data_IF_282486578849
#
_entry.id   IF_282486578849
#
_cell.length_a   1.000
_cell.length_b   1.000
_cell.length_c   1.000
_cell.angle_alpha   90.00
_cell.angle_beta   90.00
_cell.angle_gamma   90.00
#
_symmetry.space_group_name_H-M   'P 1'
#
loop_
_entity.id
_entity.type
_entity.pdbx_description
1 polymer ?
#
# COMPACT_ATOMS: atom_id res chain seq x y z
N UNK A 1 -2.20 16.00 -49.93
CA UNK A 1 -2.10 16.41 -48.72
C UNK A 1 -3.15 16.31 -47.59
N UNK A 2 -2.92 15.60 -46.79
CA UNK A 2 -3.42 15.98 -45.21
C UNK A 2 -3.28 15.25 -44.29
N UNK A 3 -2.39 15.22 -43.80
CA UNK A 3 -1.97 14.38 -42.57
C UNK A 3 -3.20 14.53 -41.59
N UNK A 4 -3.66 13.34 -41.40
CA UNK A 4 -4.26 13.22 -40.33
C UNK A 4 -3.32 12.37 -39.64
N UNK A 5 -2.46 12.95 -38.65
CA UNK A 5 -2.32 12.34 -37.13
C UNK A 5 -2.63 11.83 -36.10
N UNK A 6 -3.49 11.19 -36.03
CA UNK A 6 -4.29 11.23 -34.73
C UNK A 6 -2.99 11.59 -33.83
N UNK A 7 -2.95 12.49 -33.03
CA UNK A 7 -2.06 12.83 -31.47
C UNK A 7 -2.77 12.00 -30.31
N UNK A 8 -2.65 10.35 -31.11
CA UNK A 8 -2.22 9.29 -29.71
C UNK A 8 -1.60 10.27 -28.53
N UNK A 9 -1.89 11.16 -27.53
CA UNK A 9 -1.47 11.40 -26.22
C UNK A 9 -0.94 10.60 -25.88
N UNK A 10 0.23 10.78 -25.46
CA UNK A 10 1.54 9.26 -24.89
C UNK A 10 0.56 9.43 -23.00
N UNK A 11 0.12 7.99 -22.85
CA UNK A 11 -0.29 7.79 -21.57
C UNK A 11 0.31 7.96 -20.86
N UNK A 12 0.69 9.30 -19.86
CA UNK A 12 2.14 9.57 -18.97
C UNK A 12 1.50 9.26 -17.56
N UNK A 13 0.84 7.71 -17.60
CA UNK A 13 -0.26 7.08 -16.29
C UNK A 13 0.93 6.42 -15.87
N UNK A 14 2.13 6.08 -15.84
CA UNK A 14 3.42 4.88 -15.35
C UNK A 14 3.65 5.38 -14.15
N UNK A 15 3.05 5.28 -12.89
CA UNK A 15 3.81 5.43 -11.86
C UNK A 15 3.78 4.49 -10.90
N UNK A 16 4.94 4.05 -10.30
CA UNK A 16 5.19 2.78 -9.91
C UNK A 16 5.26 2.67 -7.96
N UNK A 17 4.17 1.31 -7.94
CA UNK A 17 4.92 0.59 -6.97
C UNK A 17 5.58 0.06 -6.96
N UNK A 18 6.93 -0.35 -5.72
CA UNK A 18 8.16 -0.90 -5.90
C UNK A 18 8.14 -2.41 -4.69
N UNK A 19 7.93 -3.25 -5.58
CA UNK A 19 8.39 -4.45 -4.65
C UNK A 19 9.37 -4.66 -3.81
N UNK A 20 9.87 -4.94 -2.24
CA UNK A 20 11.12 -5.39 -2.24
C UNK A 20 10.84 -6.69 -1.42
N UNK A 21 11.84 -7.29 -1.65
CA UNK A 21 12.14 -9.14 -1.59
C UNK A 21 13.41 -8.77 -0.89
N UNK A 22 13.24 -9.18 0.74
CA UNK A 22 14.52 -9.48 1.73
C UNK A 22 14.67 -10.51 1.97
N UNK A 23 15.76 -10.76 2.20
CA UNK A 23 17.15 -12.35 2.33
C UNK A 23 15.73 -12.72 4.00
N UNK A 24 14.99 -12.01 4.33
CA UNK A 24 14.36 -12.73 5.87
C UNK A 24 12.83 -12.16 5.42
N UNK A 25 12.06 -12.95 6.25
CA UNK A 25 10.69 -12.75 6.37
C UNK A 25 10.18 -11.47 6.60
N UNK A 26 9.08 -10.61 6.07
CA UNK A 26 8.59 -9.43 6.31
C UNK A 26 7.08 -9.94 6.69
N UNK A 27 7.05 -11.09 7.64
CA UNK A 27 5.41 -11.55 8.17
C UNK A 27 5.68 -11.46 9.50
N UNK A 28 4.71 -11.24 10.02
CA UNK A 28 4.59 -11.93 11.50
C UNK A 28 4.26 -13.20 11.55
N UNK A 29 4.58 -13.74 12.49
CA UNK A 29 4.79 -15.78 13.16
C UNK A 29 3.57 -15.19 14.15
N UNK A 30 3.11 -16.20 14.41
CA UNK A 30 1.72 -16.78 15.61
C UNK A 30 2.40 -18.02 16.22
N UNK A 31 2.42 -18.08 17.59
CA UNK A 31 2.38 -19.28 18.25
C UNK A 31 1.87 -19.65 19.36
N UNK A 32 1.45 -20.61 20.11
CA UNK A 32 0.93 -20.47 21.60
C UNK A 32 2.29 -20.63 22.38
N UNK A 33 2.45 -19.73 23.17
CA UNK A 33 3.56 -19.42 24.31
C UNK A 33 3.29 -20.47 25.16
N UNK A 34 4.49 -20.56 26.27
CA UNK A 34 4.60 -21.38 27.36
C UNK A 34 3.27 -21.11 28.57
N UNK A 35 2.87 -19.82 28.21
CA UNK A 35 1.62 -19.23 28.90
C UNK A 35 0.27 -19.71 28.65
N UNK A 36 0.48 -20.30 27.95
CA UNK A 36 -0.92 -20.50 26.83
C UNK A 36 -1.77 -19.31 26.06
N UNK A 37 -0.80 -18.63 26.19
CA UNK A 37 -1.43 -17.17 25.00
C UNK A 37 -0.83 -17.07 23.70
N UNK A 38 -1.25 -16.40 22.65
CA UNK A 38 -0.49 -16.15 21.57
C UNK A 38 0.13 -14.93 21.96
N UNK A 39 1.80 -15.98 21.06
CA UNK A 39 3.02 -14.86 21.29
C UNK A 39 3.13 -14.64 19.60
N UNK A 40 4.17 -13.58 19.39
CA UNK A 40 4.37 -13.46 17.64
C UNK A 40 5.74 -12.86 18.11
N UNK A 41 6.33 -13.22 16.62
CA UNK A 41 7.50 -12.19 16.78
C UNK A 41 7.09 -11.01 15.42
N UNK A 42 7.75 -9.93 15.73
CA UNK A 42 7.21 -8.99 15.01
C UNK A 42 8.30 -8.78 13.56
N UNK A 43 8.23 -8.07 12.54
CA UNK A 43 8.57 -8.29 11.78
C UNK A 43 10.31 -7.94 11.43
N UNK A 44 11.17 -8.65 10.56
CA UNK A 44 12.56 -8.57 10.77
C UNK A 44 12.89 -6.99 10.10
N UNK A 45 13.86 -6.51 10.71
CA UNK A 45 14.42 -5.25 10.47
C UNK A 45 15.64 -5.45 9.28
N UNK A 46 15.10 -5.91 8.18
CA UNK A 46 15.44 -5.95 6.85
C UNK A 46 15.77 -4.98 6.61
N UNK A 47 17.39 -4.64 6.50
CA UNK A 47 17.81 -3.77 5.57
C UNK A 47 17.94 -3.63 4.31
N UNK A 48 18.61 -4.50 3.22
CA UNK A 48 18.95 -4.67 1.98
C UNK A 48 17.25 -5.94 1.38
N UNK A 49 17.61 -5.09 0.11
CA UNK A 49 15.93 -5.48 -0.55
C UNK A 49 16.71 -5.82 -2.09
N UNK A 50 16.07 -6.90 -2.34
CA UNK A 50 16.10 -6.82 -4.49
C UNK A 50 14.56 -5.95 -4.27
N UNK A 51 14.97 -4.61 -5.01
CA UNK A 51 13.87 -4.13 -5.14
C UNK A 51 13.49 -3.73 -6.76
N UNK A 52 11.89 -4.23 -7.12
CA UNK A 52 11.49 -4.37 -8.31
C UNK A 52 10.30 -3.21 -8.42
N UNK A 53 10.63 -2.03 -9.28
CA UNK A 53 9.67 -1.41 -9.32
C UNK A 53 8.73 -2.01 -10.36
N UNK A 54 7.28 -1.67 -10.00
CA UNK A 54 5.79 -2.01 -11.35
C UNK A 54 5.06 -0.94 -11.38
N UNK A 55 5.03 -1.14 -12.71
CA UNK A 55 4.21 -0.20 -13.09
C UNK A 55 2.41 -0.40 -12.82
N UNK A 56 1.76 0.52 -12.70
CA UNK A 56 -0.05 -0.04 -12.55
C UNK A 56 -0.90 0.59 -13.08
N UNK A 57 -1.84 0.19 -13.84
CA UNK A 57 -2.58 0.66 -14.82
C UNK A 57 -4.38 0.30 -14.68
N UNK A 58 -4.37 -0.34 -13.55
CA UNK A 58 -5.68 -0.82 -13.34
C UNK A 58 -6.09 -1.48 -11.93
N UNK A 59 -6.66 -1.50 -11.27
CA UNK A 59 -7.34 -2.26 -10.32
C UNK A 59 -7.13 -3.41 -10.11
N UNK A 60 -7.06 -4.22 -11.29
CA UNK A 60 -6.81 -5.45 -10.88
C UNK A 60 -5.01 -5.89 -11.40
N UNK A 61 -4.34 -4.83 -11.67
CA UNK A 61 -2.97 -5.06 -11.77
C UNK A 61 -2.49 -5.03 -10.43
N UNK A 62 -3.17 -4.24 -9.54
CA UNK A 62 -2.93 -3.98 -8.35
C UNK A 62 -3.07 -4.96 -7.36
N UNK A 63 -4.09 -6.24 -7.52
CA UNK A 63 -4.91 -7.00 -7.25
C UNK A 63 -3.68 -7.78 -7.41
N UNK A 64 -3.39 -8.06 -8.14
CA UNK A 64 -2.83 -9.67 -9.24
C UNK A 64 -0.83 -9.19 -8.30
N UNK A 65 -0.67 -8.07 -8.35
CA UNK A 65 0.51 -7.83 -7.40
C UNK A 65 0.33 -7.91 -5.94
N UNK A 66 -0.95 -7.36 -5.01
CA UNK A 66 -0.90 -7.75 -3.65
C UNK A 66 -0.78 -9.07 -3.56
N UNK A 67 -1.60 -10.39 -4.41
CA UNK A 67 -1.70 -11.48 -4.19
C UNK A 67 -0.24 -12.09 -4.11
N UNK A 68 0.31 -11.58 -5.51
CA UNK A 68 1.94 -12.17 -5.71
C UNK A 68 2.53 -11.84 -4.52
N UNK A 69 2.68 -10.58 -3.48
CA UNK A 69 3.39 -9.78 -2.82
C UNK A 69 3.00 -10.75 -1.50
N UNK A 70 0.98 -11.10 -1.14
CA UNK A 70 1.28 -11.91 -0.07
C UNK A 70 1.46 -13.46 0.05
N UNK A 71 1.60 -13.85 -0.98
CA UNK A 71 1.75 -14.99 -0.83
C UNK A 71 3.97 -15.32 -0.11
N UNK A 72 4.10 -14.26 -0.89
CA UNK A 72 5.97 -14.20 -0.46
C UNK A 72 6.05 -14.11 0.96
N UNK A 73 6.28 -14.45 2.06
CA UNK A 73 6.75 -14.36 3.16
C UNK A 73 7.78 -13.44 3.18
N UNK A 74 8.87 -13.05 2.36
CA UNK A 74 9.96 -12.52 2.48
C UNK A 74 9.35 -11.00 1.38
N UNK A 75 8.55 -10.86 1.32
CA UNK A 75 7.94 -9.29 0.26
C UNK A 75 6.82 -8.56 1.28
N UNK A 76 7.22 -7.48 0.80
CA UNK A 76 6.40 -5.95 1.67
C UNK A 76 6.89 -4.84 -0.01
N UNK A 77 5.88 -4.03 -0.09
CA UNK A 77 5.46 -3.16 -1.18
C UNK A 77 6.01 -1.96 -0.34
N UNK A 78 6.65 -0.35 -1.35
CA UNK A 78 6.82 0.43 -0.98
C UNK A 78 6.08 1.74 -1.95
N UNK A 79 5.60 3.10 -1.43
CA UNK A 79 5.15 3.72 -2.20
C UNK A 79 6.30 4.32 -3.38
N UNK A 80 7.79 4.54 -3.13
CA UNK A 80 8.99 5.13 -3.43
C UNK A 80 9.39 4.59 -4.54
N UNK A 81 9.92 5.14 -6.01
CA UNK A 81 10.18 4.77 -7.12
C UNK A 81 11.33 4.58 -6.88
N UNK A 82 12.57 3.82 -7.43
CA UNK A 82 14.16 3.68 -7.11
C UNK A 82 14.52 4.96 -8.22
N UNK A 83 15.50 5.87 -7.80
CA UNK A 83 16.34 6.37 -8.32
C UNK A 83 17.79 5.89 -9.60
N UNK A 84 17.16 5.17 -10.20
CA UNK A 84 18.27 4.24 -11.03
C UNK A 84 19.41 5.08 -11.47
N UNK A 85 19.57 6.43 -11.56
CA UNK A 85 20.98 6.82 -11.67
C UNK A 85 21.47 7.06 -10.38
N UNK A 86 20.79 7.32 -8.89
CA UNK A 86 21.79 7.15 -8.12
C UNK A 86 21.91 5.78 -7.30
N UNK A 87 20.76 4.98 -7.70
CA UNK A 87 21.51 3.45 -7.56
C UNK A 87 22.58 3.09 -8.29
N UNK A 88 22.74 3.42 -9.63
CA UNK A 88 24.17 2.92 -10.56
C UNK A 88 25.22 3.90 -9.90
N UNK A 89 25.47 4.93 -9.49
CA UNK A 89 26.64 5.51 -8.92
C UNK A 89 26.96 5.15 -7.91
N UNK A 90 25.84 4.62 -6.71
CA UNK A 90 26.15 3.68 -5.60
C UNK A 90 26.92 2.35 -5.83
N UNK A 91 26.13 1.60 -6.75
CA UNK A 91 26.61 0.26 -7.15
C UNK A 91 27.99 0.25 -7.42
N UNK A 92 28.70 1.58 -8.26
CA UNK A 92 29.96 1.49 -8.89
C UNK A 92 31.03 1.97 -7.46
N UNK A 93 30.14 2.93 -6.53
CA UNK A 93 31.21 3.18 -5.14
C UNK A 93 31.82 2.34 -4.41
N UNK A 94 32.65 1.99 -4.36
CA UNK A 94 32.88 0.28 -2.81
C UNK A 94 32.53 1.56 -1.73
N UNK A 95 32.97 2.43 -1.20
CA UNK A 95 32.46 3.03 0.01
C UNK A 95 30.93 3.49 0.36
N UNK A 96 30.18 3.30 -0.92
CA UNK A 96 28.95 3.83 -1.23
C UNK A 96 28.22 2.38 -0.23
N UNK A 97 27.68 1.92 0.77
CA UNK A 97 26.87 0.48 0.65
C UNK A 97 25.30 1.01 0.75
N UNK A 98 25.17 1.45 -0.08
CA UNK A 98 23.26 1.63 -0.71
C UNK A 98 23.23 0.17 -1.30
N UNK A 99 23.88 0.35 -2.46
CA UNK A 99 23.80 -1.07 -3.22
C UNK A 99 25.38 -2.00 -3.85
N UNK A 100 24.73 -3.17 -3.73
CA UNK A 100 25.71 -4.21 -3.32
C UNK A 100 25.43 -5.36 -4.25
N UNK A 101 24.85 -5.08 -5.07
CA UNK A 101 24.59 -5.66 -6.44
C UNK A 101 24.25 -5.10 -8.38
N UNK A 102 23.50 -5.97 -8.93
CA UNK A 102 23.05 -5.61 -10.22
C UNK A 102 21.87 -4.33 -10.43
N UNK A 103 22.25 -3.22 -11.00
CA UNK A 103 21.49 -2.23 -11.28
C UNK A 103 20.61 -2.36 -12.35
N UNK A 104 19.41 -2.51 -12.78
CA UNK A 104 18.54 -2.25 -14.07
C UNK A 104 17.78 -1.86 -13.74
N UNK A 105 17.16 -1.15 -14.74
CA UNK A 105 15.91 -0.04 -14.82
C UNK A 105 14.51 -1.26 -14.17
N UNK A 106 14.10 -2.59 -14.18
CA UNK A 106 13.21 -3.61 -13.72
C UNK A 106 13.93 -4.10 -12.30
N UNK A 107 14.87 -4.16 -11.73
CA UNK A 107 15.77 -4.71 -10.90
C UNK A 107 16.34 -4.16 -10.38
N UNK A 108 16.93 -3.57 -9.11
CA UNK A 108 17.67 -3.18 -8.30
C UNK A 108 17.79 -3.99 -7.48
N UNK A 109 19.38 -5.13 -7.04
CA UNK A 109 19.72 -6.19 -6.41
C UNK A 109 20.50 -5.08 -5.06
N UNK A 110 20.34 -6.30 -3.93
CA UNK A 110 20.81 -6.10 -2.44
C UNK A 110 20.62 -4.53 -2.20
N UNK A 111 20.03 -3.62 -1.90
CA UNK A 111 19.84 -2.14 -1.95
C UNK A 111 18.76 -1.93 -0.49
N UNK A 112 19.71 -0.82 0.02
CA UNK A 112 19.23 -0.14 1.10
C UNK A 112 17.83 0.39 1.11
N UNK A 113 16.57 0.04 1.65
CA UNK A 113 15.81 0.77 1.85
C UNK A 113 15.43 2.08 2.19
N UNK A 114 15.91 3.25 1.85
CA UNK A 114 16.25 5.04 2.21
C UNK A 114 15.66 5.69 1.44
N UNK A 115 15.61 7.32 1.52
CA UNK A 115 15.16 8.04 1.03
C UNK A 115 16.39 8.45 -0.52
N UNK A 116 17.18 8.04 0.33
CA UNK A 116 18.76 8.90 -0.90
C UNK A 116 17.97 7.89 -2.30
N UNK A 117 18.05 6.79 -2.25
CA UNK A 117 17.77 5.20 -3.31
C UNK A 117 16.44 5.49 -3.63
N UNK A 118 15.14 5.54 -3.04
CA UNK A 118 13.97 5.20 -3.46
C UNK A 118 13.43 6.95 -3.03
N UNK A 119 12.19 7.52 -4.37
CA UNK A 119 12.11 8.72 -4.28
C UNK A 119 10.62 8.51 -4.52
N UNK A 120 9.38 9.42 -4.00
CA UNK A 120 8.39 9.49 -4.55
C UNK A 120 7.85 9.94 -6.06
N UNK A 121 7.27 9.25 -6.57
CA UNK A 121 7.19 9.37 -8.10
C UNK A 121 7.12 10.95 -8.79
N UNK A 122 7.24 11.60 -9.62
CA UNK A 122 7.46 13.03 -9.93
C UNK A 122 5.61 12.92 -10.19
N UNK A 123 5.15 13.94 -9.76
CA UNK A 123 3.66 14.33 -9.57
C UNK A 123 2.57 13.46 -8.78
N UNK A 124 3.57 12.14 -7.64
CA UNK A 124 2.77 11.76 -6.95
C UNK A 124 2.41 10.07 -7.24
N UNK A 125 1.63 9.77 -6.30
CA UNK A 125 1.61 8.41 -6.57
C UNK A 125 0.10 7.93 -6.83
N UNK A 126 0.09 7.18 -8.22
CA UNK A 126 -1.80 6.82 -8.47
C UNK A 126 -2.51 5.49 -7.44
N UNK A 127 -1.69 4.94 -6.60
CA UNK A 127 -2.54 4.52 -5.26
C UNK A 127 -2.11 4.50 -3.90
N UNK A 128 -2.94 4.29 -2.84
CA UNK A 128 -3.18 4.46 -1.53
C UNK A 128 -3.30 3.28 -1.07
N UNK A 129 -2.61 3.18 0.05
CA UNK A 129 -3.00 2.01 1.45
C UNK A 129 -3.34 2.58 2.30
N UNK A 130 -4.26 2.67 3.08
CA UNK A 130 -4.96 3.05 4.04
C UNK A 130 -5.04 1.76 5.54
N UNK A 131 -4.36 1.98 6.67
CA UNK A 131 -4.41 1.27 7.40
C UNK A 131 -5.51 1.23 8.57
N UNK A 132 -6.01 0.70 9.29
CA UNK A 132 -6.83 1.12 10.25
C UNK A 132 -6.29 0.17 11.25
N UNK A 133 -5.68 -0.13 12.21
CA UNK A 133 -5.26 -1.07 13.40
C UNK A 133 -5.80 -0.81 14.67
N UNK A 134 -6.94 -2.16 14.88
CA UNK A 134 -7.67 -1.77 16.09
C UNK A 134 -8.97 -0.94 16.05
N UNK A 135 -9.55 -0.42 14.83
CA UNK A 135 -10.63 0.26 15.03
C UNK A 135 -11.70 -0.47 15.61
N UNK A 136 -12.29 0.25 16.37
CA UNK A 136 -13.70 -0.45 17.32
C UNK A 136 -14.75 -0.27 16.04
N UNK A 137 -15.53 -0.94 15.87
CA UNK A 137 -16.85 -1.27 15.61
C UNK A 137 -17.73 -1.62 16.52
N UNK A 138 -18.70 -0.43 16.17
CA UNK A 138 -20.08 -0.52 17.07
C UNK A 138 -21.10 -2.12 16.84
N UNK A 139 -21.43 -2.23 18.20
CA UNK A 139 -22.15 -3.45 18.63
C UNK A 139 -23.11 -3.54 17.31
N UNK A 140 -23.99 -2.62 16.47
CA UNK A 140 -24.89 -2.60 15.50
C UNK A 140 -23.87 -3.03 13.93
N UNK A 141 -22.76 -2.84 14.15
CA UNK A 141 -22.16 -3.13 12.81
C UNK A 141 -22.09 -4.48 12.54
N UNK A 142 -21.74 -5.05 13.90
CA UNK A 142 -21.49 -6.60 14.66
C UNK A 142 -19.51 -7.33 14.28
N UNK A 143 -19.98 -7.81 13.77
CA UNK A 143 -18.17 -8.63 13.29
C UNK A 143 -16.98 -7.81 12.62
N UNK A 144 -16.15 -7.31 13.53
CA UNK A 144 -14.62 -6.23 12.73
C UNK A 144 -14.38 -6.91 12.16
N UNK A 145 -14.54 -8.71 11.45
CA UNK A 145 -13.41 -9.35 10.95
C UNK A 145 -14.41 -9.52 9.30
N UNK A 146 -15.33 -8.57 8.91
CA UNK A 146 -15.90 -8.76 7.55
C UNK A 146 -15.98 -7.63 6.84
N UNK A 147 -16.44 -7.79 6.11
CA UNK A 147 -16.72 -6.49 4.70
C UNK A 147 -17.56 -5.12 4.86
N UNK A 148 -18.94 -6.05 5.62
CA UNK A 148 -19.87 -4.95 6.63
C UNK A 148 -18.97 -3.83 7.17
N UNK A 149 -18.01 -4.41 8.11
CA UNK A 149 -17.13 -3.46 9.14
C UNK A 149 -16.70 -2.59 8.05
N UNK A 150 -15.69 -3.30 7.36
CA UNK A 150 -15.19 -2.04 6.57
C UNK A 150 -15.55 -1.15 5.46
N UNK A 151 -16.88 -1.73 5.08
CA UNK A 151 -17.67 -0.51 4.51
C UNK A 151 -18.38 0.53 5.58
N UNK A 152 -18.74 0.25 7.11
CA UNK A 152 -18.74 1.07 7.69
C UNK A 152 -17.66 2.13 7.88
N UNK A 153 -16.53 1.43 7.72
CA UNK A 153 -15.07 2.60 8.34
C UNK A 153 -15.01 3.18 6.83
N UNK A 154 -15.29 2.77 5.85
CA UNK A 154 -15.23 3.44 4.72
C UNK A 154 -16.20 4.59 4.87
N UNK A 155 -17.43 4.74 5.23
CA UNK A 155 -18.57 5.44 5.35
C UNK A 155 -18.47 6.40 6.22
N UNK A 156 -17.76 6.14 7.86
CA UNK A 156 -17.43 7.19 9.10
C UNK A 156 -16.06 7.73 9.04
N UNK A 157 -15.35 6.88 8.13
CA UNK A 157 -14.03 7.67 8.61
C UNK A 157 -13.18 7.90 7.42
N UNK A 158 -13.60 7.97 6.17
CA UNK A 158 -13.13 8.61 5.38
C UNK A 158 -13.82 9.39 4.27
N UNK A 159 -13.56 10.28 3.51
CA UNK A 159 -13.70 11.47 2.81
C UNK A 159 -14.36 10.83 2.05
N UNK A 160 -15.56 11.69 1.58
CA UNK A 160 -16.88 11.01 0.46
C UNK A 160 -16.55 10.34 -0.48
N UNK A 161 -15.60 10.89 -1.20
CA UNK A 161 -14.85 10.34 -2.62
C UNK A 161 -14.40 8.67 -2.65
N UNK A 162 -13.91 8.00 -1.41
CA UNK A 162 -14.01 6.56 -1.46
C UNK A 162 -15.05 5.99 -1.33
N UNK A 163 -16.08 6.38 -0.74
CA UNK A 163 -17.51 5.75 -0.61
C UNK A 163 -18.15 4.93 -1.86
N UNK A 164 -18.07 5.36 -3.28
CA UNK A 164 -17.94 5.24 -4.16
C UNK A 164 -17.11 4.42 -5.49
N UNK A 165 -15.42 4.14 -4.61
CA UNK A 165 -14.53 3.36 -4.97
C UNK A 165 -14.23 2.13 -5.07
N UNK A 166 -14.40 1.25 -6.06
CA UNK A 166 -13.47 -0.14 -5.76
C UNK A 166 -12.09 0.00 -5.29
N UNK A 167 -12.39 -0.93 -4.35
CA UNK A 167 -10.89 -1.17 -3.33
C UNK A 167 -10.88 -2.76 -3.48
N UNK A 168 -9.94 -2.83 -2.67
CA UNK A 168 -8.97 -4.11 -2.86
C UNK A 168 -8.73 -4.08 -1.14
N UNK A 169 -9.32 -5.07 -0.15
CA UNK A 169 -8.66 -5.11 1.49
C UNK A 169 -8.03 -6.05 1.43
N UNK A 170 -7.08 -6.17 2.54
CA UNK A 170 -6.59 -7.34 2.99
C UNK A 170 -6.57 -7.02 4.53
N UNK A 171 -7.14 -8.00 5.31
CA UNK A 171 -7.35 -7.97 7.02
C UNK A 171 -5.49 -8.47 7.42
N UNK A 172 -5.26 -7.75 8.58
CA UNK A 172 -3.54 -7.51 9.21
C UNK A 172 -3.53 -8.90 9.31
N UNK A 173 -2.10 -8.80 9.89
CA UNK A 173 -1.56 -10.38 9.84
C UNK A 173 -2.46 -10.82 12.01
N UNK A 174 -2.68 -9.99 12.85
CA UNK A 174 -3.18 -10.13 13.72
C UNK A 174 -5.26 -10.65 13.46
N UNK A 175 -5.58 -9.79 12.57
CA UNK A 175 -7.20 -10.05 12.36
C UNK A 175 -7.60 -11.00 12.39
N UNK A 176 -8.58 -11.63 13.04
CA UNK A 176 -9.10 -13.03 13.45
C UNK A 176 -8.76 -14.01 14.08
N UNK A 177 -7.29 -13.38 14.72
CA UNK A 177 -6.66 -14.21 15.77
C UNK A 177 -7.84 -14.92 16.82
N UNK A 178 -7.57 -15.48 17.38
CA UNK A 178 -8.19 -16.34 18.36
C UNK A 178 -7.49 -17.05 19.55
N UNK A 179 -7.62 -16.27 20.97
CA UNK A 179 -6.55 -16.64 22.07
C UNK A 179 -7.27 -17.83 22.69
N UNK A 180 -6.61 -18.83 23.04
CA UNK A 180 -7.34 -20.14 23.52
C UNK A 180 -8.18 -20.29 24.33
N UNK A 181 -8.60 -19.25 25.01
CA UNK A 181 -9.39 -19.01 25.80
C UNK A 181 -11.10 -19.08 24.59
N UNK A 182 -10.88 -18.72 23.70
CA UNK A 182 -11.54 -18.45 22.57
C UNK A 182 -12.55 -16.68 22.54
N UNK A 183 -11.85 -16.07 23.15
CA UNK A 183 -11.59 -14.91 23.16
C UNK A 183 -10.54 -14.21 22.03
N UNK A 184 -11.26 -12.97 21.05
CA UNK A 184 -10.14 -12.45 20.39
C UNK A 184 -8.99 -12.08 20.52
N UNK A 185 -7.93 -12.12 19.85
CA UNK A 185 -6.87 -11.41 20.00
C UNK A 185 -6.53 -9.95 19.71
N UNK A 186 -7.27 -9.62 18.76
CA UNK A 186 -7.26 -8.15 18.64
C UNK A 186 -9.18 -7.51 18.50
N UNK A 187 -9.77 -7.06 19.17
CA UNK A 187 -11.18 -7.02 19.39
C UNK A 187 -11.37 -5.87 17.98
N UNK A 188 -10.76 -5.03 17.71
CA UNK A 188 -11.67 -4.51 16.91
C UNK A 188 -11.28 -4.60 15.41
N UNK A 189 -11.00 -3.63 14.31
CA UNK A 189 -11.00 -3.86 12.60
C UNK A 189 -9.94 -3.36 12.12
N UNK A 190 -9.49 -4.47 12.19
CA UNK A 190 -7.49 -4.49 11.49
C UNK A 190 -7.70 -4.73 10.03
N UNK A 191 -7.40 -3.74 9.25
CA UNK A 191 -7.30 -3.51 7.53
C UNK A 191 -6.25 -2.39 7.15
N UNK A 192 -6.02 -3.25 5.96
CA UNK A 192 -5.44 -2.50 5.07
C UNK A 192 -6.41 -2.09 3.75
N UNK A 193 -6.76 -1.16 3.17
CA UNK A 193 -7.40 -0.60 2.40
C UNK A 193 -6.93 -0.24 1.10
N UNK A 194 -6.78 -0.36 0.07
CA UNK A 194 -5.96 0.09 -1.43
C UNK A 194 -6.96 0.52 -2.15
N UNK A 195 -7.11 1.54 -2.66
CA UNK A 195 -7.47 2.20 -3.64
C UNK A 195 -6.38 2.80 -4.90
N UNK A 196 -7.54 2.98 -6.09
CA UNK A 196 -6.51 3.58 -7.06
C UNK A 196 -7.18 5.12 -6.65
N UNK A 197 -6.57 5.98 -7.62
CA UNK A 197 -6.55 7.11 -7.50
C UNK A 197 -6.65 7.70 -9.16
N UNK A 198 -8.22 8.83 -9.49
CA UNK A 198 -7.74 8.72 -10.86
C UNK A 198 -6.63 9.73 -11.18
N UNK A 199 -6.35 10.94 -10.31
CA UNK A 199 -5.26 11.45 -10.44
C UNK A 199 -4.17 10.90 -10.01
N UNK A 200 -2.59 10.85 -9.77
CA UNK A 200 -2.03 11.32 -9.04
C UNK A 200 -1.94 12.27 -8.33
N UNK A 201 -1.23 11.82 -6.97
CA UNK A 201 -1.23 12.73 -4.87
C UNK A 201 -0.21 12.58 -4.97
N UNK A 202 0.36 13.65 -4.43
CA UNK A 202 1.99 14.10 -3.46
C UNK A 202 1.16 12.96 -2.26
N UNK A 203 2.39 12.65 -1.59
CA UNK A 203 2.68 12.21 -0.19
C UNK A 203 2.21 13.74 0.93
N UNK A 204 2.42 14.59 0.28
CA UNK A 204 2.14 15.97 1.24
C UNK A 204 0.19 15.81 0.56
N UNK A 205 0.20 16.05 -0.25
CA UNK A 205 -1.91 16.26 -0.30
C UNK A 205 -1.95 15.31 0.14
N UNK A 206 -1.77 13.95 -0.18
CA UNK A 206 -2.44 12.47 0.69
C UNK A 206 -2.77 12.61 2.38
N UNK A 207 -1.38 13.38 3.01
CA UNK A 207 -1.18 13.74 4.73
C UNK A 207 -2.29 14.78 4.93
N UNK A 208 -2.24 15.82 3.93
CA UNK A 208 -3.84 17.02 3.70
C UNK A 208 -4.81 16.37 3.99
N UNK A 209 -5.27 16.02 3.33
CA UNK A 209 -6.58 15.19 2.70
C UNK A 209 -7.33 14.35 3.37
N UNK A 210 -5.85 13.61 4.59
CA UNK A 210 -6.57 12.28 5.27
C UNK A 210 -5.63 12.43 6.43
N UNK A 211 -5.80 14.36 6.77
CA UNK A 211 -5.28 14.41 8.29
C UNK A 211 -6.10 14.03 9.29
N UNK A 212 -7.83 14.39 9.34
CA UNK A 212 -8.84 13.93 10.26
C UNK A 212 -9.13 11.92 10.44
N UNK A 213 -8.54 11.37 9.66
CA UNK A 213 -8.83 9.83 9.33
C UNK A 213 -7.91 9.10 10.07
N UNK A 214 -8.50 8.10 11.08
CA UNK A 214 -7.68 7.48 11.89
C UNK A 214 -6.92 6.31 11.26
N UNK A 215 -5.95 6.66 10.01
CA UNK A 215 -5.29 5.58 9.40
C UNK A 215 -3.86 5.77 9.81
N UNK A 216 -2.91 4.94 9.81
CA UNK A 216 -1.67 5.18 9.65
C UNK A 216 -1.27 6.29 8.98
N UNK A 217 -0.87 7.37 8.98
CA UNK A 217 -0.01 8.58 8.11
C UNK A 217 1.54 8.48 7.84
N UNK A 218 1.94 7.74 8.30
CA UNK A 218 3.58 7.11 8.07
C UNK A 218 3.64 6.25 7.08
N UNK A 219 2.17 5.53 6.48
CA UNK A 219 2.51 4.28 5.21
C UNK A 219 1.91 5.54 4.13
N UNK A 220 2.31 7.04 4.69
CA UNK A 220 2.21 8.14 3.79
C UNK A 220 3.41 8.38 3.08
N UNK A 221 4.52 7.88 3.08
CA UNK A 221 5.58 8.05 3.36
C UNK A 221 6.69 7.12 1.90
N UNK A 222 7.19 7.92 1.07
CA UNK A 222 7.78 7.10 0.10
C UNK A 222 8.44 5.84 0.37
N UNK A 223 9.05 5.61 1.46
CA UNK A 223 9.98 4.65 1.93
C UNK A 223 9.29 3.27 3.40
N UNK A 224 8.35 4.31 3.83
CA UNK A 224 7.76 3.62 4.84
C UNK A 224 6.90 2.39 4.74
N UNK A 225 7.10 1.09 5.17
CA UNK A 225 7.33 -0.23 4.04
C UNK A 225 5.77 -0.61 4.80
N UNK A 226 4.88 -1.08 3.74
CA UNK A 226 4.02 -1.51 3.55
C UNK A 226 3.79 -3.33 3.75
N UNK A 227 3.31 -3.48 4.90
CA UNK A 227 4.00 -5.24 5.15
C UNK A 227 2.12 -5.84 4.95
N UNK A 228 2.78 -6.66 3.56
CA UNK A 228 1.12 -7.31 2.90
C UNK A 228 1.64 -9.05 2.48
N UNK A 229 2.53 -8.93 3.43
CA UNK A 229 2.78 -10.68 3.26
C UNK A 229 2.37 -11.76 4.59
N UNK A 230 1.35 -13.07 3.74
CA UNK A 230 0.52 -13.31 4.81
C UNK A 230 1.38 -13.72 6.70
N UNK A 231 0.64 -14.07 7.25
CA UNK A 231 1.28 -14.11 8.47
C UNK A 231 1.19 -15.45 8.40
N UNK A 232 2.42 -16.47 9.40
CA UNK A 232 2.52 -17.63 10.03
C UNK A 232 2.23 -18.09 10.52
N UNK A 233 0.83 -19.06 10.76
CA UNK A 233 0.37 -19.33 12.01
C UNK A 233 0.64 -20.59 12.55
N UNK A 234 1.82 -21.48 12.99
CA UNK A 234 2.20 -22.00 13.94
C UNK A 234 0.73 -23.45 14.35
N UNK A 235 1.24 -24.32 14.83
CA UNK A 235 0.04 -25.17 15.29
C UNK A 235 -0.42 -24.90 16.69
N UNK A 236 -1.65 -25.03 16.89
CA UNK A 236 -2.63 -24.56 18.02
C UNK A 236 -2.77 -22.57 17.82
N UNK A 237 -2.50 -21.99 16.53
CA UNK A 237 -3.17 -20.93 16.78
C UNK A 237 -4.43 -20.78 15.67
N UNK A 238 -5.31 -20.51 16.56
CA UNK A 238 -6.49 -20.32 15.51
C UNK A 238 -6.90 -19.05 14.93
N UNK A 239 -7.03 -19.01 13.13
CA UNK A 239 -7.96 -17.56 13.13
C UNK A 239 -9.32 -17.90 12.41
N UNK A 240 -10.14 -17.30 12.59
CA UNK A 240 -11.75 -16.87 12.31
C UNK A 240 -11.55 -16.28 10.48
N UNK A 241 -10.66 -15.86 9.68
CA UNK A 241 -10.94 -15.42 8.54
C UNK A 241 -10.70 -16.63 7.87
N UNK A 242 -11.81 -16.86 6.59
CA UNK A 242 -11.57 -17.73 5.98
C UNK A 242 -10.96 -17.02 4.77
N UNK A 243 -11.10 -16.13 4.59
CA UNK A 243 -10.39 -15.15 3.24
C UNK A 243 -9.77 -13.72 3.97
N UNK A 244 -8.47 -13.33 3.78
CA UNK A 244 -7.65 -12.36 4.15
C UNK A 244 -7.48 -11.17 3.29
N UNK A 245 -7.57 -11.24 2.32
CA UNK A 245 -8.12 -10.31 1.11
C UNK A 245 -9.10 -10.61 0.13
N UNK A 246 -10.04 -9.79 -0.69
CA UNK A 246 -10.88 -9.85 -1.28
C UNK A 246 -10.91 -8.55 -2.02
N UNK A 247 -11.44 -8.45 -2.97
CA UNK A 247 -11.82 -6.70 -4.16
C UNK A 247 -13.03 -6.87 -4.28
N UNK A 248 -13.85 -5.06 -3.83
CA UNK A 248 -14.78 -4.75 -3.69
C UNK A 248 -15.04 -4.03 -4.93
N UNK A 249 -15.79 -4.35 -6.35
CA UNK A 249 -16.41 -3.08 -7.11
C UNK A 249 -17.68 -2.61 -6.58
N UNK A 250 -17.25 -1.81 -6.80
CA UNK A 250 -18.33 -0.38 -6.73
C UNK A 250 -18.47 0.55 -8.42
N UNK A 251 -19.20 1.67 -7.72
CA UNK A 251 -19.91 2.58 -9.23
C UNK A 251 -18.36 2.88 -10.38
N UNK A 252 -17.32 3.39 -9.61
CA UNK A 252 -16.32 3.66 -10.10
C UNK A 252 -14.88 2.82 -9.22
N UNK A 253 -14.03 2.99 -10.96
CA UNK A 253 -12.78 1.63 -9.66
C UNK A 253 -11.73 2.59 -9.40
N UNK A 254 -11.81 4.19 -9.27
CA UNK A 254 -10.97 4.96 -8.94
C UNK A 254 -11.69 5.63 -7.36
N UNK A 255 -11.02 5.93 -7.00
CA UNK A 255 -11.32 7.49 -6.38
C UNK A 255 -10.97 8.89 -6.93
N UNK A 256 -11.89 9.58 -6.91
CA UNK A 256 -11.92 10.51 -7.15
C UNK A 256 -11.07 12.10 -6.84
N UNK A 257 -10.64 12.48 -7.49
CA UNK A 257 -9.61 13.86 -6.77
C UNK A 257 -10.46 15.16 -5.68
N UNK A 258 -10.28 15.02 -4.85
CA UNK A 258 -11.20 15.99 -4.04
C UNK A 258 -10.82 17.32 -5.19
N UNK A 259 -12.27 18.35 -4.49
CA UNK A 259 -12.33 19.44 -5.34
C UNK A 259 -10.56 20.77 -5.16
N UNK A 260 -10.69 20.78 -4.21
CA UNK A 260 -9.63 21.58 -3.35
C UNK A 260 -7.52 21.54 -4.12
N UNK A 261 -7.83 19.93 -4.53
CA UNK A 261 -6.85 19.37 -5.19
C UNK A 261 -6.91 19.34 -6.69
N UNK A 262 -7.75 19.96 -7.25
CA UNK A 262 -8.11 20.08 -9.01
C UNK A 262 -6.87 21.28 -9.37
N UNK A 263 -6.43 21.82 -10.43
CA UNK A 263 -5.73 22.34 -10.95
C UNK A 263 -6.85 23.77 -11.24
N UNK A 264 -6.15 25.09 -10.24
CA UNK A 264 -6.95 26.32 -10.37
C UNK A 264 -7.14 25.99 -12.11
N UNK A 265 -8.09 26.46 -13.28
CA UNK A 265 -7.78 26.93 -14.80
C UNK A 265 -7.15 28.56 -14.05
N UNK A 266 -5.90 28.39 -14.84
CA UNK A 266 -5.77 30.21 -14.73
C UNK A 266 -6.33 30.89 -16.02
N UNK A 267 -7.51 31.50 -15.61
CA UNK A 267 -8.28 32.52 -16.36
C UNK A 267 -7.11 33.37 -17.26
N UNK A 268 -6.60 32.27 -19.00
CA UNK A 268 -5.95 33.54 -19.81
C UNK A 268 -7.36 34.55 -19.66
N UNK A 269 -6.77 35.63 -19.16
CA UNK A 269 -6.83 36.96 -19.30
C UNK A 269 -6.87 37.14 -21.18
N UNK A 270 -7.93 37.03 -21.88
CA UNK A 270 -8.24 37.25 -23.32
C UNK A 270 -8.51 38.51 -22.94
N UNK A 271 -7.13 39.40 -23.74
CA UNK A 271 -6.72 41.15 -24.17
C UNK A 271 -7.76 40.94 -25.25
N UNK A 272 -8.97 41.98 -25.15
CA UNK A 272 -9.88 41.97 -26.05
C UNK A 272 -9.36 43.20 -26.61
N UNK A 273 -9.43 43.64 -28.55
CA UNK A 273 -8.76 44.36 -29.16
C UNK A 273 -9.06 46.30 -28.93
#
# INVERSE_FOLDING_TARGET
MTNNKEQFGKRQRAYGLTILTARVPMNKSYWIGPDGRIAKSDYRNALFFDAMPQRLDSLLELWLMLQLASDGANKCIIRGVPDIEVAQTAALDPEDDLVRGQVRPSLIQNCKRQMRLFKEPKGGNNWIMLDFDDLEVPPAVGDPNTEASIEWAIREHLPPEFQCASYIYQFSNSAGLIQPDGSPYKPGLCVHLFFLLEKPLTNAQLKKWLADTPIDKSLLNAVQVHYVANPKLEAGVRCILKERMGRVEKEHETVKRPPEFEPQLEMELVDEP
#
